data_IF_200456764470
#
_entry.id   IF_200456764470
#
_cell.length_a   1.000
_cell.length_b   1.000
_cell.length_c   1.000
_cell.angle_alpha   90.00
_cell.angle_beta   90.00
_cell.angle_gamma   90.00
#
_symmetry.space_group_name_H-M   'P 1'
#
loop_
_entity.id
_entity.type
_entity.pdbx_description
1 polymer ?
#
# COMPACT_ATOMS: atom_id res chain seq x y z
N UNK A 1 2.72 20.13 13.51
CA UNK A 1 3.68 20.43 12.93
C UNK A 1 4.36 19.53 11.73
N UNK A 2 4.00 18.04 11.61
CA UNK A 2 4.25 17.35 10.52
C UNK A 2 3.63 17.54 9.30
N UNK A 3 4.16 17.67 8.37
CA UNK A 3 3.77 18.18 6.71
C UNK A 3 4.08 16.77 6.07
N UNK A 4 3.86 15.31 5.84
CA UNK A 4 3.85 14.30 5.44
C UNK A 4 4.02 14.65 3.53
N UNK A 5 3.65 16.12 2.86
CA UNK A 5 3.14 16.44 1.85
C UNK A 5 5.33 16.96 1.22
N UNK A 6 6.01 17.60 2.35
CA UNK A 6 7.02 18.10 1.87
C UNK A 6 8.32 16.70 1.65
N UNK A 7 8.72 16.96 0.66
CA UNK A 7 9.54 15.90 -0.30
C UNK A 7 8.95 15.03 -1.29
N UNK A 8 7.75 14.99 -1.80
CA UNK A 8 6.46 14.48 -2.82
C UNK A 8 7.10 15.01 -3.73
N UNK A 9 7.55 15.75 -4.44
CA UNK A 9 7.58 16.43 -5.68
C UNK A 9 9.17 16.29 -6.32
N UNK A 10 9.02 16.54 -7.85
CA UNK A 10 10.75 17.36 -8.35
C UNK A 10 12.01 15.90 -7.65
N UNK A 11 11.21 14.86 -7.66
CA UNK A 11 11.92 13.99 -7.77
C UNK A 11 12.76 13.45 -6.08
N UNK A 12 12.07 14.28 -5.06
CA UNK A 12 12.00 13.96 -3.56
C UNK A 12 11.84 12.36 -2.97
N UNK A 13 10.83 11.98 -4.13
CA UNK A 13 10.71 10.52 -3.72
C UNK A 13 10.20 9.92 -2.33
N UNK A 14 9.32 11.08 -1.52
CA UNK A 14 8.72 10.52 -0.24
C UNK A 14 7.47 10.70 -0.76
N UNK A 15 6.43 10.07 0.40
CA UNK A 15 4.76 9.99 0.26
C UNK A 15 4.18 10.08 1.22
N UNK A 16 2.96 10.99 1.15
CA UNK A 16 2.34 11.19 2.26
C UNK A 16 1.03 10.03 2.93
N UNK A 17 1.56 8.70 2.47
CA UNK A 17 1.01 7.74 2.99
C UNK A 17 0.88 7.41 4.66
N UNK A 18 -0.09 6.70 5.32
CA UNK A 18 0.12 6.28 6.67
C UNK A 18 0.64 5.25 6.66
N UNK A 19 1.61 5.41 7.98
CA UNK A 19 3.13 4.64 8.13
C UNK A 19 3.01 5.03 9.73
N UNK A 20 2.72 3.75 10.17
CA UNK A 20 3.98 3.96 11.80
C UNK A 20 5.19 4.39 12.01
N UNK A 21 5.92 4.23 12.93
CA UNK A 21 7.13 4.82 13.23
C UNK A 21 7.74 3.51 13.40
N UNK A 22 9.23 2.97 12.24
CA UNK A 22 9.67 2.08 11.37
C UNK A 22 8.94 0.81 10.85
N UNK A 23 7.43 1.35 10.46
CA UNK A 23 6.53 0.01 10.23
C UNK A 23 6.82 -0.57 9.47
N UNK A 24 6.98 -2.05 8.88
CA UNK A 24 6.55 -2.67 7.74
C UNK A 24 5.97 -2.63 6.62
N UNK A 25 4.63 -1.98 7.33
CA UNK A 25 2.91 -1.41 6.89
C UNK A 25 2.97 -0.20 6.36
N UNK A 26 2.83 0.54 4.96
CA UNK A 26 2.33 1.52 4.83
C UNK A 26 1.24 1.47 3.99
N UNK A 27 0.30 2.49 3.55
CA UNK A 27 -0.77 2.43 2.87
C UNK A 27 -0.30 4.16 2.40
N UNK A 28 -0.39 3.84 1.38
CA UNK A 28 0.47 4.95 0.00
C UNK A 28 -0.57 5.13 -1.08
N UNK A 29 -1.09 6.36 -1.38
CA UNK A 29 -1.79 6.93 -2.39
C UNK A 29 -1.01 6.58 -3.94
N UNK A 30 -1.64 5.97 -4.50
CA UNK A 30 -0.98 5.52 -6.28
C UNK A 30 -1.13 6.16 -7.14
N UNK A 31 -0.20 7.26 -7.19
CA UNK A 31 -1.27 8.19 -8.68
C UNK A 31 0.14 8.69 -9.59
N UNK A 32 0.99 7.65 -9.90
CA UNK A 32 2.14 6.85 -10.47
C UNK A 32 1.73 6.71 -11.96
N UNK A 33 0.40 5.88 -11.99
CA UNK A 33 0.25 5.30 -13.84
C UNK A 33 -1.68 4.89 -13.65
N UNK A 34 -1.45 4.93 -14.72
CA UNK A 34 -2.56 5.05 -15.66
C UNK A 34 -3.81 5.93 -16.12
N UNK A 35 -2.79 6.96 -16.18
CA UNK A 35 -3.82 8.36 -16.93
C UNK A 35 -2.27 9.05 -17.50
N UNK A 36 -2.52 9.45 -19.04
CA UNK A 36 -1.68 10.65 -19.73
C UNK A 36 -2.35 11.78 -18.86
N UNK A 37 -3.24 12.06 -17.92
CA UNK A 37 -3.79 13.45 -17.74
C UNK A 37 -2.51 13.32 -16.38
N UNK A 38 -2.09 12.51 -15.93
CA UNK A 38 -0.67 13.00 -14.90
C UNK A 38 0.51 13.27 -15.70
N UNK A 39 1.43 14.46 -14.65
CA UNK A 39 2.11 15.11 -14.73
C UNK A 39 3.57 13.89 -15.53
N UNK A 40 3.16 13.26 -14.25
CA UNK A 40 4.48 12.01 -14.19
C UNK A 40 3.79 10.87 -13.94
N UNK A 41 3.66 10.21 -15.50
CA UNK A 41 3.25 9.07 -15.66
C UNK A 41 4.27 7.67 -15.84
N UNK A 42 4.03 6.49 -14.45
CA UNK A 42 4.54 5.22 -14.89
C UNK A 42 5.21 4.54 -15.98
N UNK A 43 3.48 4.71 -16.67
CA UNK A 43 3.18 4.11 -17.70
C UNK A 43 4.92 4.18 -18.83
N UNK A 44 4.61 5.31 -18.85
CA UNK A 44 5.42 6.35 -19.74
C UNK A 44 6.87 6.72 -19.09
N UNK A 45 7.09 6.82 -17.79
CA UNK A 45 8.10 6.78 -17.07
C UNK A 45 8.32 5.95 -16.13
N UNK A 46 10.05 5.73 -16.11
CA UNK A 46 10.50 4.65 -14.74
C UNK A 46 10.05 6.10 -13.41
N UNK A 47 9.76 5.55 -12.80
CA UNK A 47 9.47 6.19 -11.31
C UNK A 47 9.31 5.24 -9.73
N UNK A 48 10.08 5.71 -8.82
CA UNK A 48 10.44 4.99 -7.66
C UNK A 48 9.78 5.07 -6.64
N UNK A 49 8.33 6.63 -6.52
CA UNK A 49 7.63 6.32 -5.84
C UNK A 49 6.41 6.26 -6.30
N UNK A 50 4.99 5.54 -5.19
CA UNK A 50 3.56 5.22 -5.50
C UNK A 50 3.22 6.74 -5.72
N UNK A 51 3.78 7.63 -5.55
CA UNK A 51 2.87 8.97 -5.48
C UNK A 51 3.93 10.32 -6.22
N UNK A 52 3.11 11.27 -6.51
CA UNK A 52 3.62 12.19 -6.84
C UNK A 52 2.66 13.09 -6.91
N UNK A 53 2.80 14.58 -6.32
CA UNK A 53 2.19 15.64 -5.49
C UNK A 53 1.10 16.65 -6.79
N UNK A 54 2.51 16.44 -8.27
CA UNK A 54 1.12 17.41 -9.26
C UNK A 54 0.43 16.49 -9.67
N UNK A 55 0.36 14.88 -9.84
CA UNK A 55 -0.24 13.92 -10.35
C UNK A 55 -1.67 14.25 -9.82
N UNK A 56 -2.99 14.11 -10.38
CA UNK A 56 -4.46 14.24 -10.43
C UNK A 56 -5.19 13.20 -10.59
N UNK A 57 -4.35 11.64 -10.77
CA UNK A 57 -5.29 10.69 -11.11
C UNK A 57 -4.76 9.63 -10.21
N UNK A 58 -5.34 8.85 -9.38
CA UNK A 58 -5.61 7.71 -8.32
C UNK A 58 -5.76 6.64 -8.89
N UNK A 59 -4.98 5.36 -8.74
CA UNK A 59 -5.55 4.53 -9.09
C UNK A 59 -5.40 3.48 -8.01
N UNK A 60 -5.42 3.50 -6.76
CA UNK A 60 -5.39 2.95 -5.69
C UNK A 60 -4.82 3.29 -4.33
N UNK A 61 -4.85 2.76 -3.12
CA UNK A 61 -4.22 2.38 -2.30
C UNK A 61 -2.81 1.62 -2.56
N UNK A 62 -1.57 1.69 -2.54
CA UNK A 62 -0.83 0.70 -2.33
C UNK A 62 -0.31 0.49 -0.69
N UNK A 63 0.37 -1.26 -0.80
CA UNK A 63 0.64 -1.13 0.35
C UNK A 63 2.33 -2.16 0.29
N UNK A 64 2.41 -1.53 1.46
CA UNK A 64 4.24 -1.82 1.68
C UNK A 64 4.95 -0.92 0.92
N UNK A 65 5.63 0.41 1.05
CA UNK A 65 6.03 1.40 0.44
C UNK A 65 7.72 1.54 0.79
N UNK A 66 8.14 1.58 0.13
CA UNK A 66 9.60 2.60 0.34
C UNK A 66 9.17 3.99 0.33
N UNK A 67 10.17 5.07 1.58
CA UNK A 67 10.32 6.38 0.94
C UNK A 67 11.41 6.80 0.71
N UNK A 68 11.41 7.85 -0.19
CA UNK A 68 13.16 8.58 -0.13
C UNK A 68 13.75 7.29 -1.12
N UNK A 69 13.56 6.45 -1.81
CA UNK A 69 14.25 5.57 -2.47
C UNK A 69 14.33 5.75 -4.07
N UNK A 70 15.61 5.65 -4.82
CA UNK A 70 15.81 5.70 -5.90
C UNK A 70 15.42 4.99 -7.51
N UNK A 71 15.09 3.70 -7.10
CA UNK A 71 14.86 2.01 -7.44
C UNK A 71 13.18 2.19 -7.24
N UNK A 72 12.12 1.99 -8.35
CA UNK A 72 11.15 1.51 -7.99
C UNK A 72 11.07 -0.10 -7.10
N UNK A 73 9.77 -0.15 -6.00
CA UNK A 73 10.50 -1.12 -5.65
C UNK A 73 9.07 -1.56 -4.30
N UNK A 74 8.44 -2.78 -4.19
CA UNK A 74 7.05 -2.76 -3.56
C UNK A 74 5.99 -1.95 -4.05
N UNK A 75 5.26 -1.45 -3.18
CA UNK A 75 4.04 -0.23 -3.78
C UNK A 75 3.08 -1.25 -4.49
N UNK A 76 2.73 -2.67 -3.83
CA UNK A 76 1.88 -3.28 -4.61
C UNK A 76 0.49 -3.22 -3.66
N UNK A 77 -0.10 -4.71 -4.03
CA UNK A 77 -1.42 -5.09 -3.21
C UNK A 77 -2.17 -3.63 -3.70
N UNK A 78 -2.57 -3.16 -4.45
CA UNK A 78 -3.59 -1.88 -4.40
C UNK A 78 -5.08 -2.09 -4.38
N UNK A 79 -5.76 -1.45 -3.35
CA UNK A 79 -7.02 -1.29 -3.13
C UNK A 79 -7.82 0.07 -3.80
N UNK A 80 -8.52 -0.62 -4.33
CA UNK A 80 -9.30 0.83 -5.45
C UNK A 80 -11.06 0.94 -4.79
N UNK A 81 -11.17 2.00 -4.23
CA UNK A 81 -12.87 1.80 -4.13
C UNK A 81 -13.59 2.39 -5.59
N UNK A 82 -14.75 2.04 -6.11
CA UNK A 82 -15.59 2.13 -7.05
C UNK A 82 -17.20 2.49 -6.75
N UNK A 83 -18.08 2.92 -7.89
CA UNK A 83 -18.99 2.54 -7.51
C UNK A 83 -20.07 3.15 -9.33
N UNK A 84 -21.04 2.23 -9.19
CA UNK A 84 -21.66 1.94 -10.58
C UNK A 84 -21.25 0.51 -11.27
N UNK A 85 -20.81 0.67 -12.66
CA UNK A 85 -20.68 -0.53 -13.23
C UNK A 85 -19.10 -0.62 -13.26
N UNK A 86 -18.74 -2.40 -12.98
CA UNK A 86 -17.38 -2.91 -12.43
C UNK A 86 -16.56 -2.75 -13.42
N UNK A 87 -15.53 -1.78 -13.45
CA UNK A 87 -14.37 -2.16 -13.97
C UNK A 87 -13.49 -2.17 -13.28
N UNK A 88 -12.25 -3.45 -14.02
CA UNK A 88 -10.97 -3.80 -13.36
C UNK A 88 -10.15 -3.54 -14.29
N UNK A 89 -10.26 -2.67 -14.97
CA UNK A 89 -8.79 -2.15 -16.23
C UNK A 89 -8.35 -0.53 -15.00
N UNK A 90 -7.01 -0.89 -14.86
CA UNK A 90 -6.58 0.54 -14.19
C UNK A 90 -5.92 1.67 -15.11
N UNK A 91 -6.60 1.20 -16.29
CA UNK A 91 -6.50 3.31 -16.96
C UNK A 91 -7.79 3.13 -17.31
N UNK A 92 -8.87 2.26 -16.61
CA UNK A 92 -10.09 2.77 -16.71
C UNK A 92 -11.00 2.97 -15.46
N UNK A 93 -10.37 2.48 -14.25
CA UNK A 93 -11.01 3.06 -13.21
C UNK A 93 -10.93 3.49 -11.96
N UNK A 94 -9.65 4.37 -12.73
CA UNK A 94 -8.96 5.42 -11.88
C UNK A 94 -9.85 6.20 -11.78
N UNK A 95 -9.58 7.71 -10.85
CA UNK A 95 -10.01 8.42 -10.18
C UNK A 95 -9.11 9.93 -10.31
N UNK A 96 -9.66 10.96 -10.73
CA UNK A 96 -9.36 12.24 -10.48
C UNK A 96 -9.89 12.42 -8.66
N UNK A 97 -9.39 12.98 -7.82
CA UNK A 97 -9.60 13.30 -6.25
C UNK A 97 -8.74 14.47 -5.88
N UNK A 98 -9.23 15.21 -4.67
CA UNK A 98 -9.31 16.59 -3.96
C UNK A 98 -9.56 16.48 -2.83
N UNK A 99 -8.94 17.06 -2.11
CA UNK A 99 -9.68 17.34 -0.50
C UNK A 99 -8.42 16.28 0.05
N UNK A 100 -7.10 16.10 -0.14
CA UNK A 100 -5.69 15.45 0.39
C UNK A 100 -5.72 16.20 1.58
N UNK A 101 -5.44 15.26 2.83
CA UNK A 101 -5.12 15.43 4.13
C UNK A 101 -4.29 14.31 4.45
N UNK A 102 -2.94 14.23 5.46
CA UNK A 102 -2.02 13.90 5.52
C UNK A 102 -2.11 14.49 7.09
N UNK A 103 -1.71 13.71 7.54
CA UNK A 103 -0.72 13.59 8.89
C UNK A 103 0.17 12.16 9.70
N UNK A 104 1.53 12.30 10.48
CA UNK A 104 1.85 11.09 10.93
C UNK A 104 0.41 9.71 11.08
N UNK A 105 0.70 9.01 10.22
CA UNK A 105 -0.04 7.57 10.72
C UNK A 105 -1.45 8.08 9.84
N UNK A 106 -2.23 8.72 9.20
CA UNK A 106 -3.04 9.21 8.60
C UNK A 106 -2.89 9.41 7.06
N UNK A 107 -3.90 9.00 6.37
CA UNK A 107 -4.13 10.19 4.94
C UNK A 107 -5.58 9.70 4.52
N UNK A 108 -6.35 10.95 3.92
CA UNK A 108 -7.34 11.22 3.20
C UNK A 108 -7.57 11.82 1.92
N UNK A 109 -8.25 11.15 1.28
CA UNK A 109 -8.44 12.02 0.15
C UNK A 109 -10.25 11.76 -0.61
N UNK A 110 -10.81 12.54 -1.61
CA UNK A 110 -12.10 12.09 -2.25
C UNK A 110 -12.17 11.85 -3.79
N UNK A 111 -12.54 11.27 -3.86
CA UNK A 111 -12.72 10.55 -5.44
C UNK A 111 -13.94 11.22 -5.86
N UNK A 112 -13.93 12.08 -6.74
CA UNK A 112 -14.64 12.93 -7.72
C UNK A 112 -15.62 12.25 -8.64
N UNK A 113 -15.19 10.96 -9.54
CA UNK A 113 -15.75 10.15 -10.34
C UNK A 113 -16.70 9.40 -9.61
N UNK A 114 -16.29 8.84 -8.30
CA UNK A 114 -17.33 8.08 -8.04
C UNK A 114 -18.09 8.47 -6.70
N UNK A 115 -17.51 9.77 -5.99
CA UNK A 115 -18.34 10.12 -5.23
C UNK A 115 -17.73 9.41 -3.37
N UNK A 116 -16.77 9.12 -3.74
CA UNK A 116 -15.95 8.16 -2.19
C UNK A 116 -15.32 9.28 -1.46
N UNK A 117 -15.85 8.98 -0.69
CA UNK A 117 -14.28 9.51 0.84
C UNK A 117 -13.53 8.42 0.80
N UNK A 118 -12.09 8.70 0.90
CA UNK A 118 -11.33 7.31 1.46
C UNK A 118 -10.64 8.10 2.20
N UNK A 119 -9.57 6.98 3.58
CA UNK A 119 -9.41 7.44 4.65
C UNK A 119 -8.40 6.34 4.82
N UNK A 120 -7.31 6.24 5.27
CA UNK A 120 -6.42 5.42 5.36
C UNK A 120 -5.31 5.50 6.87
N UNK A 121 -4.92 4.57 7.89
CA UNK A 121 -4.15 4.67 8.94
C UNK A 121 -3.36 2.86 8.68
N UNK A 122 -2.39 2.59 8.99
CA UNK A 122 -1.52 1.45 9.69
C UNK A 122 -1.05 1.52 10.89
N UNK A 123 -0.88 0.16 11.42
CA UNK A 123 -0.03 -0.54 12.85
C UNK A 123 1.27 -0.47 12.00
N UNK A 124 2.46 -1.37 12.56
CA UNK A 124 3.59 -1.70 12.31
C UNK A 124 3.56 -2.73 10.79
N UNK A 125 2.68 -3.25 11.06
CA UNK A 125 2.40 -4.74 9.98
C UNK A 125 1.41 -4.88 9.28
N UNK A 126 0.30 -4.12 9.69
CA UNK A 126 -0.88 -4.15 8.96
C UNK A 126 -1.60 -2.82 8.51
N UNK A 127 -2.73 -2.54 7.27
CA UNK A 127 -3.30 -1.66 7.30
C UNK A 127 -4.80 -1.60 7.62
N UNK A 128 -4.96 -0.69 7.31
CA UNK A 128 -6.24 -0.45 7.39
C UNK A 128 -7.66 0.85 6.56
N UNK A 129 -7.93 0.82 5.85
CA UNK A 129 -8.79 1.38 4.90
C UNK A 129 -10.11 1.91 4.85
N UNK A 130 -10.49 2.86 5.29
CA UNK A 130 -12.69 3.24 5.19
C UNK A 130 -12.46 4.23 4.19
N UNK A 131 -13.83 3.50 3.09
CA UNK A 131 -14.43 4.19 2.20
C UNK A 131 -15.94 4.42 2.66
N UNK A 132 -15.94 5.72 2.39
CA UNK A 132 -17.37 6.29 2.61
C UNK A 132 -18.50 5.97 1.34
N UNK A 133 -18.87 5.86 1.10
CA UNK A 133 -19.63 5.24 0.00
C UNK A 133 -21.20 6.02 -0.08
N UNK A 134 -21.42 6.30 -1.43
CA UNK A 134 -22.71 7.30 -1.61
C UNK A 134 -23.58 5.84 -1.93
N UNK A 135 -25.11 6.18 -1.60
CA UNK A 135 -26.28 5.41 -1.86
C UNK A 135 -25.84 4.47 -3.35
N UNK A 136 -26.13 3.18 -3.72
CA UNK A 136 -25.98 2.50 -4.76
C UNK A 136 -24.75 1.06 -4.93
N UNK A 137 -24.51 0.77 -6.25
CA UNK A 137 -23.97 -0.44 -6.30
C UNK A 137 -22.35 0.50 -6.14
N UNK A 138 -21.47 -0.42 -5.24
CA UNK A 138 -19.67 -0.11 -4.70
C UNK A 138 -18.97 -0.98 -4.93
N UNK A 139 -18.05 -0.95 -4.97
CA UNK A 139 -16.89 -2.07 -5.26
C UNK A 139 -15.81 -1.84 -4.19
N UNK A 140 -15.30 -2.76 -3.61
CA UNK A 140 -13.60 -2.78 -3.47
C UNK A 140 -12.94 -3.38 -4.57
N UNK A 141 -11.72 -3.22 -4.66
CA UNK A 141 -10.99 -3.94 -6.22
C UNK A 141 -9.32 -4.07 -5.30
N UNK A 142 -8.95 -5.31 -5.21
CA UNK A 142 -7.59 -5.75 -5.12
C UNK A 142 -7.15 -6.11 -6.07
N UNK A 143 -6.16 -4.96 -6.81
CA UNK A 143 -5.22 -5.82 -7.74
C UNK A 143 -3.94 -5.71 -7.35
N UNK A 144 -3.06 -6.84 -7.73
CA UNK A 144 -1.94 -7.39 -7.66
C UNK A 144 -1.11 -7.50 -8.85
N UNK A 145 -1.88 -6.84 -10.21
CA UNK A 145 -0.97 -6.81 -11.12
C UNK A 145 -0.36 -5.26 -11.18
N UNK A 146 -0.87 -4.61 -10.91
CA UNK A 146 -0.17 -3.38 -10.29
C UNK A 146 0.64 -3.02 -9.25
N UNK A 147 1.51 -2.15 -9.48
CA UNK A 147 2.71 -1.76 -8.28
C UNK A 147 4.20 -0.96 -9.14
N UNK A 148 4.91 -0.93 -8.08
CA UNK A 148 6.22 -0.55 -8.42
C UNK A 148 7.46 -1.28 -8.65
N UNK A 149 7.25 -2.51 -8.29
CA UNK A 149 7.91 -3.66 -8.56
C UNK A 149 7.96 -4.21 -9.63
N UNK A 150 8.90 -4.77 -10.08
CA UNK A 150 9.58 -4.78 -11.38
C UNK A 150 9.51 -6.90 -11.91
N UNK A 151 9.13 -7.25 -10.51
CA UNK A 151 8.46 -8.56 -10.42
C UNK A 151 6.96 -8.73 -10.73
N UNK A 152 6.81 -10.06 -11.32
CA UNK A 152 5.11 -10.66 -11.73
C UNK A 152 5.39 -11.91 -11.25
N UNK A 153 3.95 -11.82 -10.75
CA UNK A 153 3.50 -13.51 -10.41
C UNK A 153 3.04 -12.73 -9.12
N UNK A 154 1.62 -13.73 -8.92
CA UNK A 154 1.11 -13.50 -7.78
C UNK A 154 0.04 -14.77 -7.77
N UNK A 155 -0.85 -15.11 -6.40
CA UNK A 155 -1.60 -15.81 -6.14
C UNK A 155 -2.57 -15.36 -5.38
N UNK A 156 -3.98 -15.70 -5.13
CA UNK A 156 -5.12 -15.03 -4.43
C UNK A 156 -5.78 -16.01 -4.15
N UNK A 157 -6.72 -16.07 -3.45
CA UNK A 157 -7.82 -17.09 -2.69
C UNK A 157 -8.47 -16.70 -2.08
N UNK A 158 -9.82 -16.77 -2.28
CA UNK A 158 -11.20 -16.53 -0.92
C UNK A 158 -10.91 -17.61 -0.17
N UNK A 159 -11.09 -17.43 1.19
CA UNK A 159 -10.91 -18.10 2.07
C UNK A 159 -12.74 -18.09 3.27
N UNK A 160 -13.50 -16.85 2.77
CA UNK A 160 -14.59 -16.84 3.03
C UNK A 160 -15.42 -15.54 2.34
N UNK A 161 -16.39 -15.79 2.72
CA UNK A 161 -17.40 -14.15 2.32
C UNK A 161 -16.95 -12.88 2.40
N UNK A 162 -15.95 -12.60 3.19
CA UNK A 162 -14.93 -12.02 3.90
C UNK A 162 -13.71 -11.61 4.15
N UNK A 163 -13.17 -12.90 4.01
CA UNK A 163 -11.22 -13.03 3.98
C UNK A 163 -11.00 -13.41 2.57
N UNK A 164 -9.95 -13.17 2.03
CA UNK A 164 -8.81 -13.52 1.29
C UNK A 164 -7.33 -13.14 1.67
N UNK A 165 -7.04 -14.23 1.36
CA UNK A 165 -5.48 -14.52 1.44
C UNK A 165 -4.48 -14.67 -0.03
N UNK A 166 -3.38 -14.51 0.27
CA UNK A 166 -2.24 -14.38 -0.85
C UNK A 166 -1.03 -14.02 -1.09
N UNK A 167 -0.61 -14.13 -2.35
CA UNK A 167 0.82 -13.39 -2.43
C UNK A 167 1.36 -12.54 -3.30
N UNK A 168 1.88 -12.28 -3.48
CA UNK A 168 2.84 -10.96 -4.85
C UNK A 168 4.20 -11.48 -4.56
N UNK A 169 4.96 -11.75 -5.94
CA UNK A 169 6.74 -11.92 -6.04
C UNK A 169 6.74 -10.52 -5.80
N UNK A 170 7.99 -10.01 -5.70
CA UNK A 170 8.58 -8.09 -5.37
C UNK A 170 10.29 -8.70 -5.65
N UNK A 171 10.80 -7.73 -6.40
CA UNK A 171 11.97 -7.95 -6.48
C UNK A 171 12.25 -7.06 -7.59
N UNK A 172 13.75 -7.53 -8.53
CA UNK A 172 14.37 -6.96 -9.66
C UNK A 172 14.85 -5.34 -9.15
N UNK A 173 14.77 -4.97 -7.32
CA UNK A 173 15.08 -3.59 -7.32
C UNK A 173 16.57 -3.30 -7.54
N UNK A 174 16.69 -1.96 -8.46
CA UNK A 174 18.13 -1.37 -9.10
C UNK A 174 18.17 -2.24 -10.03
N UNK A 175 16.84 -3.59 -10.93
CA UNK A 175 18.00 -4.33 -11.76
C UNK A 175 18.36 -5.30 -10.98
N UNK A 176 18.29 -6.17 -9.97
CA UNK A 176 19.02 -6.62 -9.75
C UNK A 176 18.39 -8.03 -9.71
N UNK A 177 18.25 -8.96 -10.75
CA UNK A 177 17.92 -10.20 -11.37
C UNK A 177 17.57 -11.08 -9.66
N UNK A 178 18.51 -11.20 -8.74
CA UNK A 178 18.75 -12.37 -7.69
C UNK A 178 17.70 -11.40 -6.68
N UNK A 179 17.26 -10.10 -6.50
CA UNK A 179 16.21 -9.93 -5.57
C UNK A 179 14.69 -10.07 -5.96
N UNK A 180 14.49 -11.50 -5.90
CA UNK A 180 13.01 -11.87 -5.71
C UNK A 180 12.98 -12.52 -4.67
N UNK A 181 11.64 -11.92 -3.98
CA UNK A 181 11.06 -12.10 -2.76
C UNK A 181 9.43 -11.99 -2.49
N UNK A 182 8.70 -13.15 -1.95
CA UNK A 182 7.73 -13.07 -1.82
C UNK A 182 6.82 -12.06 -0.87
N UNK A 183 5.76 -11.11 -1.04
CA UNK A 183 4.92 -10.95 0.21
C UNK A 183 3.93 -11.42 0.37
N UNK A 184 3.88 -12.22 1.32
CA UNK A 184 2.41 -12.99 2.08
C UNK A 184 0.98 -11.43 2.22
N UNK A 185 -0.08 -11.53 2.01
CA UNK A 185 -1.01 -11.10 2.86
C UNK A 185 -2.39 -11.78 3.38
N UNK A 186 -3.35 -10.92 4.10
CA UNK A 186 -4.26 -11.31 4.34
C UNK A 186 -5.00 -10.23 4.42
N UNK A 187 -6.20 -10.63 3.67
CA UNK A 187 -7.10 -8.99 3.77
C UNK A 187 -8.82 -9.59 4.02
N UNK A 188 -8.95 -7.90 5.20
CA UNK A 188 -10.34 -8.67 5.57
C UNK A 188 -11.50 -7.44 5.04
N UNK A 189 -12.79 -7.66 5.20
CA UNK A 189 -13.47 -6.63 4.81
C UNK A 189 -14.33 -6.56 6.12
N UNK A 190 -14.83 -5.26 6.72
CA UNK A 190 -16.08 -5.78 8.07
C UNK A 190 -17.51 -5.92 7.26
N UNK A 191 -17.61 -5.56 5.79
CA UNK A 191 -19.17 -6.14 5.54
C UNK A 191 -19.05 -7.41 4.58
N UNK A 192 -20.61 -8.24 4.84
CA UNK A 192 -20.43 -8.97 3.63
C UNK A 192 -20.73 -8.78 2.16
N UNK A 193 -19.66 -8.54 1.25
CA UNK A 193 -20.46 -8.44 -0.33
C UNK A 193 -21.85 -9.22 -0.70
N UNK A 194 -22.22 -8.65 -1.76
CA UNK A 194 -23.43 -9.09 -2.35
C UNK A 194 -22.80 -10.50 -3.09
N UNK A 195 -21.44 -9.34 -3.96
CA UNK A 195 -21.04 -10.36 -5.25
C UNK A 195 -19.54 -10.20 -4.70
N UNK A 196 -18.51 -11.46 -4.80
CA UNK A 196 -17.41 -10.89 -5.31
C UNK A 196 -16.60 -12.09 -6.51
N UNK A 197 -15.57 -11.82 -6.86
CA UNK A 197 -14.58 -12.67 -8.37
C UNK A 197 -13.84 -12.20 -8.27
N UNK A 198 -12.94 -12.82 -9.54
CA UNK A 198 -11.35 -12.92 -9.69
C UNK A 198 -11.69 -12.11 -10.88
N UNK A 199 -10.40 -11.40 -11.49
CA UNK A 199 -10.00 -10.82 -12.69
C UNK A 199 -8.14 -11.50 -13.35
N UNK A 200 -7.80 -11.64 -14.14
CA UNK A 200 -7.23 -12.23 -15.35
C UNK A 200 -6.58 -11.51 -16.65
N UNK A 201 -5.95 -10.69 -16.26
CA UNK A 201 -5.37 -9.88 -18.00
C UNK A 201 -5.48 -11.25 -18.75
N UNK A 202 -5.84 -11.44 -19.46
CA UNK A 202 -5.80 -12.60 -21.01
C UNK A 202 -4.09 -12.20 -21.73
N UNK A 203 -3.76 -13.02 -21.96
CA UNK A 203 -2.61 -13.03 -22.74
C UNK A 203 -2.88 -13.63 -24.18
N UNK A 204 -2.63 -13.08 -25.35
CA UNK A 204 -2.66 -14.10 -26.78
C UNK A 204 -2.41 -15.50 -26.11
N UNK A 205 -2.70 -16.54 -26.93
CA UNK A 205 -1.88 -17.67 -27.27
C UNK A 205 -1.10 -18.09 -27.87
N UNK A 206 -0.12 -18.57 -27.81
CA UNK A 206 1.36 -18.73 -28.31
C UNK A 206 0.93 -19.68 -29.59
N UNK A 207 1.43 -18.93 -31.21
CA UNK A 207 0.99 -19.46 -32.12
C UNK A 207 -0.57 -18.98 -33.07
N UNK A 208 -1.28 -18.14 -32.27
CA UNK A 208 -2.12 -17.74 -32.84
C UNK A 208 -1.63 -16.12 -33.37
N UNK A 209 -1.92 -16.03 -34.35
CA UNK A 209 -1.54 -14.49 -34.80
C UNK A 209 -3.36 -13.86 -34.70
N UNK A 210 -3.56 -13.08 -33.56
CA UNK A 210 -4.80 -12.63 -33.16
C UNK A 210 -4.56 -11.00 -33.58
N UNK A 211 -5.28 -10.48 -33.89
CA UNK A 211 -5.35 -8.96 -33.55
C UNK A 211 -5.27 -8.64 -31.80
N UNK A 212 -4.61 -9.04 -31.79
CA UNK A 212 -4.19 -8.21 -30.01
C UNK A 212 -3.26 -7.24 -29.77
N UNK A 213 -3.83 -6.78 -29.36
CA UNK A 213 -3.48 -5.45 -28.74
C UNK A 213 -2.64 -5.88 -27.06
N UNK A 214 -1.60 -6.08 -27.23
CA UNK A 214 -0.55 -6.58 -26.14
C UNK A 214 -0.68 -5.45 -24.83
N UNK A 215 -1.13 -4.21 -24.98
CA UNK A 215 -1.41 -3.64 -24.19
C UNK A 215 -2.75 -2.78 -23.62
N UNK A 216 -3.94 -3.58 -24.64
CA UNK A 216 -5.21 -3.37 -24.06
C UNK A 216 -6.04 -4.91 -23.88
N UNK A 217 -4.95 -5.92 -23.37
CA UNK A 217 -5.37 -7.05 -22.94
C UNK A 217 -6.32 -7.28 -22.46
N UNK A 218 -7.39 -8.40 -22.63
CA UNK A 218 -8.92 -7.70 -22.24
C UNK A 218 -8.66 -8.87 -20.99
N UNK A 219 -9.39 -8.34 -20.24
CA UNK A 219 -9.67 -8.67 -18.81
C UNK A 219 -10.65 -9.72 -18.44
N UNK A 220 -10.54 -11.04 -18.35
CA UNK A 220 -11.58 -12.08 -17.99
C UNK A 220 -12.24 -12.36 -16.76
N UNK A 221 -13.37 -11.94 -16.03
CA UNK A 221 -13.89 -12.47 -14.73
C UNK A 221 -14.18 -13.92 -14.77
N UNK A 222 -14.26 -14.07 -13.71
CA UNK A 222 -14.72 -15.53 -13.05
C UNK A 222 -15.31 -14.77 -11.39
N UNK A 223 -16.47 -15.04 -11.95
CA UNK A 223 -17.59 -15.25 -10.81
C UNK A 223 -18.28 -16.31 -10.06
N UNK A 224 -17.93 -16.91 -10.32
CA UNK A 224 -18.48 -18.63 -9.62
C UNK A 224 -18.00 -19.41 -9.72
N UNK A 225 -16.74 -20.15 -10.30
CA UNK A 225 -15.96 -20.98 -10.72
C UNK A 225 -14.93 -21.47 -9.68
N UNK A 226 -14.09 -20.59 -9.06
CA UNK A 226 -12.99 -20.67 -8.59
C UNK A 226 -12.93 -19.71 -7.63
N UNK A 227 -12.28 -20.46 -6.10
CA UNK A 227 -11.82 -20.05 -5.17
C UNK A 227 -10.40 -19.51 -4.53
N UNK A 228 -9.69 -19.92 -5.60
CA UNK A 228 -8.29 -19.32 -5.86
C UNK A 228 -7.83 -19.22 -7.27
N UNK A 229 -6.76 -17.84 -7.50
CA UNK A 229 -6.43 -17.76 -8.90
C UNK A 229 -4.99 -17.83 -9.03
N UNK A 230 -3.95 -17.45 -10.05
CA UNK A 230 -2.34 -17.38 -9.91
C UNK A 230 -2.24 -16.96 -11.39
N UNK A 231 -1.56 -15.88 -11.55
CA UNK A 231 -0.61 -14.92 -12.56
C UNK A 231 -0.32 -14.01 -12.35
N UNK A 232 0.16 -13.19 -12.97
CA UNK A 232 0.85 -11.67 -13.26
C UNK A 232 -0.23 -10.76 -13.38
N UNK A 233 -0.73 -10.51 -13.65
CA UNK A 233 -1.85 -9.46 -13.95
C UNK A 233 -3.60 -10.32 -13.43
N UNK A 234 -3.79 -10.04 -11.66
CA UNK A 234 -4.68 -11.14 -11.46
C UNK A 234 -5.34 -9.92 -10.32
N UNK A 235 -6.68 -10.24 -9.94
CA UNK A 235 -7.11 -9.74 -8.89
C UNK A 235 -8.29 -10.07 -8.32
N UNK A 236 -8.97 -9.17 -7.43
CA UNK A 236 -10.24 -9.27 -6.73
C UNK A 236 -10.91 -7.97 -6.71
N UNK A 237 -12.54 -8.58 -6.84
CA UNK A 237 -13.56 -7.89 -6.49
C UNK A 237 -14.58 -8.25 -5.87
N UNK A 238 -14.84 -6.96 -4.77
CA UNK A 238 -16.26 -7.19 -3.78
C UNK A 238 -16.92 -6.51 -4.16
N UNK A 239 -18.14 -6.79 -4.43
CA UNK A 239 -19.46 -5.80 -4.73
C UNK A 239 -20.11 -5.99 -3.31
N UNK A 240 -21.01 -4.76 -3.19
CA UNK A 240 -21.92 -3.95 -2.31
C UNK A 240 -22.86 -3.42 -2.58
N UNK A 241 -24.02 -3.28 -1.69
CA UNK A 241 -25.29 -2.50 -2.26
C UNK A 241 -25.08 -1.58 -1.01
N UNK A 242 -24.53 -0.50 -0.97
CA UNK A 242 -24.87 0.87 -0.07
C UNK A 242 -25.70 1.84 0.06
N UNK A 243 -25.46 2.15 1.33
CA UNK A 243 -26.67 3.10 1.13
C UNK A 243 -25.78 4.66 1.57
N UNK A 244 -26.22 5.66 1.26
CA UNK A 244 -25.45 7.01 1.73
C UNK A 244 -24.53 7.18 2.98
N UNK A 245 -23.47 7.40 2.82
CA UNK A 245 -22.77 7.44 3.50
C UNK A 245 -22.07 6.18 4.20
N UNK A 246 -22.59 4.87 3.80
CA UNK A 246 -22.32 3.89 4.23
C UNK A 246 -20.57 3.94 4.27
N UNK A 247 -19.70 3.32 5.27
CA UNK A 247 -18.91 2.53 5.41
C UNK A 247 -18.02 1.03 5.48
N UNK A 248 -17.44 0.96 4.49
CA UNK A 248 -16.71 -0.28 4.36
C UNK A 248 -15.42 0.18 4.67
N UNK A 249 -14.87 -0.81 5.67
CA UNK A 249 -13.15 -0.87 6.51
C UNK A 249 -12.78 -2.28 5.54
N UNK A 250 -11.10 -2.20 5.48
CA UNK A 250 -10.60 -3.43 4.69
C UNK A 250 -9.27 -3.15 5.88
N UNK A 251 -9.28 -4.33 6.43
CA UNK A 251 -8.07 -4.57 6.79
C UNK A 251 -7.45 -5.33 6.42
N UNK A 252 -5.78 -5.24 6.16
CA UNK A 252 -4.54 -5.84 5.38
C UNK A 252 -3.34 -6.29 6.49
N UNK A 253 -3.36 -7.16 6.75
CA UNK A 253 -2.02 -7.57 7.49
C UNK A 253 -0.83 -8.73 5.97
N UNK A 254 0.51 -7.83 6.64
CA UNK A 254 1.26 -8.57 5.36
C UNK A 254 2.39 -9.01 6.55
N UNK A 255 3.24 -10.07 5.60
CA UNK A 255 4.68 -11.00 6.23
C UNK A 255 5.17 -11.01 4.67
N UNK A 256 6.70 -11.69 5.27
CA UNK A 256 7.77 -11.82 4.53
C UNK A 256 7.95 -13.18 4.42
N UNK A 257 7.57 -13.55 5.28
CA UNK A 257 7.14 -15.38 5.63
C UNK A 257 6.30 -16.10 5.21
N UNK A 258 5.10 -16.34 5.68
CA UNK A 258 3.72 -16.82 4.91
C UNK A 258 2.43 -15.96 5.17
N UNK A 259 1.35 -16.35 4.96
CA UNK A 259 0.38 -16.12 4.56
C UNK A 259 -0.34 -16.34 6.83
N UNK A 260 0.19 -17.46 6.85
CA UNK A 260 -0.39 -17.56 8.11
C UNK A 260 0.46 -16.60 9.49
N UNK A 261 1.60 -15.74 8.98
CA UNK A 261 2.36 -15.21 9.66
C UNK A 261 1.58 -13.54 9.30
N UNK A 262 0.85 -13.15 8.10
CA UNK A 262 0.35 -12.20 8.11
C UNK A 262 -1.50 -12.11 8.46
N UNK A 263 -1.66 -13.69 8.90
CA UNK A 263 -2.87 -13.40 9.43
C UNK A 263 -2.51 -13.39 11.25
N UNK A 264 -1.09 -14.01 11.71
CA UNK A 264 -0.99 -13.53 12.87
C UNK A 264 -0.94 -12.38 12.79
N UNK A 265 -0.19 -11.64 12.18
CA UNK A 265 -0.81 -9.99 12.08
C UNK A 265 -1.19 -9.29 12.35
N UNK A 266 -2.22 -9.43 11.63
CA UNK A 266 -3.76 -8.94 11.28
C UNK A 266 -4.19 -9.34 12.71
N UNK A 267 -4.16 -10.52 13.34
CA UNK A 267 -5.16 -10.80 14.34
C UNK A 267 -4.36 -10.08 15.72
N UNK A 268 -3.25 -10.08 15.60
CA UNK A 268 -2.76 -10.09 16.99
C UNK A 268 -3.15 -8.12 17.06
N UNK A 269 -2.88 -7.37 16.09
CA UNK A 269 -2.92 -5.94 15.49
C UNK A 269 -3.94 -4.96 15.66
N UNK A 270 -4.78 -5.66 14.64
CA UNK A 270 -6.62 -4.96 14.40
C UNK A 270 -7.19 -5.75 14.96
N UNK A 271 -7.35 -7.01 15.75
CA UNK A 271 -8.50 -7.97 16.22
C UNK A 271 -9.20 -6.49 17.38
N UNK A 272 -10.82 -7.25 17.05
CA UNK A 272 -11.40 -5.98 17.54
C UNK A 272 -11.42 -4.22 17.41
N UNK A 273 -10.49 -4.17 16.34
CA UNK A 273 -10.37 -2.64 16.84
C UNK A 273 -11.21 -2.60 15.04
N UNK A 274 -11.88 -1.09 15.31
CA UNK A 274 -12.35 -0.24 14.08
C UNK A 274 -11.18 0.68 13.34
N UNK A 275 -11.98 1.53 12.54
CA UNK A 275 -10.21 2.49 11.72
C UNK A 275 -9.78 3.51 12.70
N UNK A 276 -10.87 3.75 13.42
CA UNK A 276 -10.77 5.05 14.29
C UNK A 276 -9.78 4.91 15.65
N UNK A 277 -9.93 3.57 15.76
CA UNK A 277 -9.02 2.75 17.39
C UNK A 277 -7.67 2.94 16.50
N UNK A 278 -7.87 2.22 15.30
CA UNK A 278 -6.18 1.87 14.34
C UNK A 278 -5.46 3.47 14.49
N UNK A 279 -6.39 4.38 13.96
CA UNK A 279 -6.00 5.61 13.47
C UNK A 279 -5.23 6.31 14.97
N UNK A 280 -6.29 6.17 16.40
CA UNK A 280 -5.70 6.70 17.34
C UNK A 280 -4.55 6.20 18.14
N UNK A 281 -3.93 4.57 17.74
CA UNK A 281 -3.45 4.33 18.36
C UNK A 281 -1.81 4.54 17.43
N UNK A 282 -2.10 4.78 16.34
CA UNK A 282 -0.73 5.07 15.51
C UNK A 282 0.01 6.50 15.52
N UNK A 283 -1.58 7.70 15.94
CA UNK A 283 -0.94 8.75 16.62
C UNK A 283 -0.39 8.80 17.76
N UNK A 284 -1.33 8.08 18.70
CA UNK A 284 0.00 8.39 19.99
C UNK A 284 1.17 7.55 19.72
N UNK A 285 1.57 6.45 18.34
CA UNK A 285 2.33 6.20 18.86
C UNK A 285 3.77 7.50 17.86
N UNK A 286 3.27 8.18 16.94
CA UNK A 286 3.95 9.30 16.18
C UNK A 286 3.92 10.26 17.41
N UNK A 287 3.01 10.38 18.22
CA UNK A 287 3.21 11.44 19.49
C UNK A 287 4.19 10.72 20.32
N UNK A 288 4.50 9.94 20.70
CA UNK A 288 5.49 9.08 21.74
C UNK A 288 6.75 9.55 20.94
N UNK A 289 7.28 9.14 19.92
CA UNK A 289 8.64 9.29 19.36
C UNK A 289 8.72 10.55 18.93
N UNK A 290 7.68 11.53 17.77
CA UNK A 290 8.39 13.04 17.70
C UNK A 290 8.45 14.11 19.01
N UNK A 291 7.79 13.33 20.22
CA UNK A 291 8.34 14.03 21.63
C UNK A 291 9.19 14.10 22.51
N UNK A 292 10.57 13.13 21.39
CA UNK A 292 11.70 12.42 22.62
C UNK A 292 12.45 13.73 22.22
N UNK A 293 12.09 14.69 21.06
CA UNK A 293 12.61 15.73 21.08
C UNK A 293 11.72 17.33 21.11
N UNK A 294 11.61 18.00 21.75
CA UNK A 294 10.91 19.25 21.60
C UNK A 294 11.40 20.30 21.69
N UNK A 295 11.06 21.47 20.41
CA UNK A 295 11.75 22.25 20.02
C UNK A 295 10.60 23.71 20.41
N UNK A 296 11.79 24.77 21.19
CA UNK A 296 10.99 25.78 21.80
C UNK A 296 11.66 26.94 20.73
N UNK A 297 10.77 28.14 20.47
CA UNK A 297 11.13 29.20 19.52
C UNK A 297 10.36 28.76 18.48
N UNK A 298 11.50 29.89 17.56
CA UNK A 298 11.10 29.85 16.18
C UNK A 298 10.26 29.99 15.44
N UNK A 299 9.51 29.92 14.16
CA UNK A 299 8.48 30.13 13.99
C UNK A 299 7.92 28.50 13.08
N UNK A 300 6.55 29.03 13.20
CA UNK A 300 5.80 27.66 12.77
C UNK A 300 6.15 26.50 11.21
N UNK A 301 6.92 27.82 10.35
CA UNK A 301 7.50 27.15 9.40
C UNK A 301 8.55 26.17 9.88
N UNK A 302 9.50 27.07 10.56
CA UNK A 302 10.84 26.35 10.82
C UNK A 302 10.44 25.11 12.06
N UNK A 303 9.68 25.10 12.30
CA UNK A 303 8.83 23.93 13.35
C UNK A 303 8.23 22.59 12.77
N UNK A 304 7.51 22.98 11.66
CA UNK A 304 7.19 22.26 10.57
C UNK A 304 8.34 21.41 9.58
N UNK A 305 9.44 22.07 9.40
CA UNK A 305 10.30 21.83 8.68
C UNK A 305 10.94 20.87 9.79
N UNK A 306 11.75 21.02 11.02
CA UNK A 306 11.92 20.43 11.65
C UNK A 306 11.31 19.20 11.63
N UNK A 307 10.04 19.06 12.63
CA UNK A 307 9.08 18.04 12.49
C UNK A 307 9.52 16.81 11.74
N UNK A 308 8.93 17.74 10.32
CA UNK A 308 8.99 16.98 9.36
C UNK A 308 10.07 15.90 8.69
N UNK A 309 11.64 16.66 8.96
CA UNK A 309 12.96 15.93 8.90
C UNK A 309 12.70 15.02 10.00
N UNK A 310 12.49 15.23 11.56
CA UNK A 310 12.17 13.97 12.30
C UNK A 310 11.34 13.01 11.82
N UNK A 311 10.42 13.14 11.21
CA UNK A 311 9.26 12.02 11.00
C UNK A 311 9.93 11.49 9.86
N UNK A 312 10.43 12.30 9.23
CA UNK A 312 11.11 10.91 7.79
C UNK A 312 12.30 10.13 8.53
N UNK A 313 13.06 10.36 8.94
CA UNK A 313 14.02 10.02 9.96
C UNK A 313 13.42 8.32 11.02
N UNK A 314 12.45 8.78 11.01
CA UNK A 314 11.68 7.33 12.18
C UNK A 314 11.12 6.57 10.84
N UNK A 315 10.68 6.79 9.59
CA UNK A 315 10.08 5.71 8.87
C UNK A 315 10.62 4.72 8.65
N UNK A 316 12.42 4.95 8.76
CA UNK A 316 13.28 3.88 7.87
C UNK A 316 14.08 3.72 8.80
N UNK A 317 14.81 2.77 8.97
CA UNK A 317 14.41 1.34 9.08
C UNK A 317 13.42 0.43 9.46
N UNK A 318 12.62 -0.42 8.36
CA UNK A 318 11.20 -1.01 8.70
C UNK A 318 11.36 -2.01 9.53
N UNK A 319 10.47 -2.23 10.34
CA UNK A 319 10.70 -3.50 11.44
C UNK A 319 10.39 -5.04 10.12
N UNK A 320 11.49 -5.75 10.27
CA UNK A 320 11.22 -7.21 9.48
C UNK A 320 10.88 -7.77 10.09
N UNK A 321 10.66 -8.28 11.36
CA UNK A 321 9.67 -9.48 11.73
C UNK A 321 8.19 -9.26 12.08
N UNK A 322 7.87 -10.84 11.97
CA UNK A 322 6.34 -10.77 12.47
C UNK A 322 6.43 -10.68 13.87
N UNK A 323 5.00 -10.69 14.40
CA UNK A 323 4.80 -10.47 15.75
C UNK A 323 5.15 -11.89 16.70
N UNK A 324 5.50 -13.26 16.05
CA UNK A 324 6.23 -14.21 16.57
C UNK A 324 7.53 -13.84 16.76
N UNK A 325 8.02 -12.94 16.23
CA UNK A 325 9.57 -12.96 15.75
C UNK A 325 10.43 -13.48 14.62
N UNK A 326 9.33 -14.16 14.01
CA UNK A 326 9.98 -14.75 12.47
C UNK A 326 10.41 -13.50 11.40
N UNK A 327 11.50 -13.83 11.14
CA UNK A 327 11.80 -13.12 9.85
C UNK A 327 12.56 -13.87 8.62
N UNK A 328 12.78 -13.41 7.30
CA UNK A 328 13.80 -14.42 6.42
C UNK A 328 15.02 -13.72 6.34
N UNK A 329 15.64 -14.65 6.47
CA UNK A 329 17.12 -14.53 6.62
C UNK A 329 17.73 -13.78 5.04
N UNK A 330 18.76 -13.18 5.34
CA UNK A 330 19.02 -12.08 3.95
C UNK A 330 19.66 -13.03 2.68
N UNK A 331 20.69 -14.10 3.49
CA UNK A 331 21.32 -14.73 2.25
C UNK A 331 21.18 -16.50 1.99
N UNK A 332 20.19 -16.79 2.56
CA UNK A 332 19.36 -17.99 2.69
C UNK A 332 17.98 -18.18 2.49
N UNK A 333 17.45 -18.73 2.19
CA UNK A 333 16.09 -19.45 2.22
C UNK A 333 15.53 -19.56 3.41
N UNK A 334 15.95 -19.99 5.05
CA UNK A 334 16.02 -19.47 5.84
C UNK A 334 14.83 -18.75 6.47
N UNK A 335 13.94 -19.24 7.38
CA UNK A 335 13.28 -18.17 8.55
C UNK A 335 13.73 -18.35 9.24
N UNK A 336 14.35 -17.26 10.58
CA UNK A 336 14.74 -17.26 11.56
C UNK A 336 13.83 -16.41 12.52
N UNK A 337 14.59 -16.75 13.54
CA UNK A 337 13.33 -15.89 14.90
C UNK A 337 14.18 -15.21 15.76
N UNK A 338 13.87 -14.05 15.96
CA UNK A 338 14.73 -13.30 16.91
C UNK A 338 13.48 -12.49 18.31
N UNK A 339 13.99 -12.42 19.34
CA UNK A 339 13.08 -12.25 20.58
C UNK A 339 13.15 -11.08 20.54
N UNK A 340 14.36 -9.97 19.53
CA UNK A 340 14.70 -8.14 19.95
C UNK A 340 13.66 -8.04 18.78
N UNK A 341 14.03 -6.70 18.34
CA UNK A 341 13.73 -6.02 17.24
C UNK A 341 14.91 -6.59 16.23
N UNK A 342 14.14 -6.88 15.10
CA UNK A 342 14.63 -7.26 13.54
C UNK A 342 14.03 -6.30 12.31
N UNK A 343 15.04 -5.62 12.01
CA UNK A 343 14.87 -4.41 10.81
C UNK A 343 15.81 -4.64 9.56
N UNK A 344 15.49 -4.09 8.40
CA UNK A 344 15.60 -3.88 7.11
C UNK A 344 17.01 -3.46 7.46
N UNK A 345 17.56 -3.26 6.42
CA UNK A 345 19.15 -2.18 6.43
C UNK A 345 18.92 -0.97 6.01
N UNK A 346 20.11 -0.20 6.07
CA UNK A 346 20.24 1.24 6.04
C UNK A 346 21.16 0.88 4.61
N UNK A 347 21.02 1.91 3.06
CA UNK A 347 21.74 2.27 2.36
C UNK A 347 23.30 3.51 3.33
N UNK A 348 23.66 2.93 3.54
CA UNK A 348 25.00 3.35 4.08
C UNK A 348 25.58 4.89 3.29
N UNK A 349 25.17 4.71 1.53
CA UNK A 349 25.43 5.37 0.90
C UNK A 349 24.70 6.84 1.08
N UNK A 350 23.23 6.95 1.61
CA UNK A 350 22.40 7.86 2.32
C UNK A 350 22.56 8.43 3.81
N UNK A 351 23.11 7.60 4.21
CA UNK A 351 22.51 7.56 5.64
C UNK A 351 24.49 8.51 6.19
N UNK A 352 24.98 9.13 5.86
CA UNK A 352 26.48 9.41 6.58
C UNK A 352 25.99 11.27 6.84
N UNK A 353 25.03 11.79 6.90
CA UNK A 353 24.52 12.95 7.19
C UNK A 353 24.19 12.89 8.85
N UNK A 354 24.95 12.39 9.46
CA UNK A 354 24.34 11.34 11.08
C UNK A 354 23.24 11.09 11.67
N UNK A 355 22.35 10.10 10.63
CA UNK A 355 21.13 9.58 11.01
C UNK A 355 21.35 8.64 12.07
N UNK A 356 23.01 8.14 11.99
CA UNK A 356 22.85 6.88 12.90
C UNK A 356 23.38 7.58 14.69
N UNK A 357 23.50 8.98 14.79
CA UNK A 357 24.04 9.37 16.13
C UNK A 357 22.99 9.98 16.30
N UNK A 358 21.68 10.82 15.82
CA UNK A 358 19.86 11.09 15.86
C UNK A 358 19.79 9.61 16.29
N UNK A 359 19.58 8.72 15.97
CA UNK A 359 18.97 7.56 16.31
C UNK A 359 19.33 7.01 17.86
N UNK A 360 20.63 7.21 18.41
CA UNK A 360 21.03 7.23 19.74
C UNK A 360 20.63 8.32 20.78
N UNK A 361 20.21 9.32 19.95
CA UNK A 361 19.36 10.21 20.86
C UNK A 361 17.60 10.13 21.11
N UNK A 362 17.12 9.47 20.15
CA UNK A 362 15.54 9.08 19.78
C UNK A 362 15.24 7.55 20.02
#
# INVERSE_FOLDING_TARGET
YVNPFIGTTNFGTTNPGAVCPNGMMSVVPFNVMGSEDNKYDKDARWWSTPYEFHNCFFTGYSHVNLSGVGCPELGSLLLMPTTGELSVDYKEYGSRYEDEQASPGYYSNFLTRYNVKTEVSATPRTGVSRFTFPAGQSHVLLNLGEGLTNETGAFLKQVSGTEFEGMKLLGTFCYNPQAIFPIYFVMRVNKQPVSSGYWKKQRPMTGVEAEWDPDNGHYKLYTRYRKEIAGDDIGAFLTFNTTEGEQIEVQMGVSFVSIENARLNLDTEQSGKNFSQVLADARMRWNEDLSRILVEGGTEEQKTVFYTALYHTLIHPNILQDVNGQYPAMESNEILTTNGGRYTVFSLWDTYRNVHQLLTLV
#
